data_IF_694089546148
#
_entry.id   IF_694089546148
#
_cell.length_a   1.000
_cell.length_b   1.000
_cell.length_c   1.000
_cell.angle_alpha   90.00
_cell.angle_beta   90.00
_cell.angle_gamma   90.00
#
_symmetry.space_group_name_H-M   'P 1'
#
loop_
_entity.id
_entity.type
_entity.pdbx_description
1 polymer ?
#
# COMPACT_ATOMS: atom_id res chain seq x y z
N UNK A 1 -27.55 -6.75 -6.20
CA UNK A 1 -26.30 -8.77 -6.32
C UNK A 1 -24.91 -8.32 -6.90
N UNK A 2 -24.08 -8.59 -6.25
CA UNK A 2 -22.87 -8.98 -6.44
C UNK A 2 -21.43 -9.36 -5.77
N UNK A 3 -21.68 -9.24 -4.30
CA UNK A 3 -20.91 -9.39 -3.57
C UNK A 3 -21.20 -10.95 -2.45
N UNK A 4 -22.08 -11.21 -2.39
CA UNK A 4 -22.76 -12.21 -1.58
C UNK A 4 -22.25 -13.53 -1.72
N UNK A 5 -21.20 -14.07 -2.76
CA UNK A 5 -20.80 -15.70 -3.06
C UNK A 5 -19.68 -15.42 -3.94
N UNK A 6 -18.50 -14.71 -3.85
CA UNK A 6 -17.38 -14.68 -4.67
C UNK A 6 -16.78 -16.29 -4.47
N UNK A 7 -16.22 -16.81 -5.55
CA UNK A 7 -15.65 -18.21 -5.11
C UNK A 7 -14.00 -17.82 -4.12
N UNK A 8 -13.35 -18.75 -3.33
CA UNK A 8 -12.15 -18.58 -2.92
C UNK A 8 -11.19 -18.07 -4.27
N UNK A 9 -10.95 -18.84 -5.44
CA UNK A 9 -9.84 -18.31 -6.26
C UNK A 9 -9.81 -16.64 -6.73
N UNK A 10 -11.55 -16.37 -6.98
CA UNK A 10 -11.66 -15.29 -7.16
C UNK A 10 -11.10 -13.99 -6.18
N UNK A 11 -11.45 -14.20 -5.04
CA UNK A 11 -10.70 -13.63 -3.75
C UNK A 11 -9.04 -13.78 -3.48
N UNK A 12 -8.31 -14.62 -4.31
CA UNK A 12 -7.30 -15.23 -4.47
C UNK A 12 -6.46 -14.19 -5.52
N UNK A 13 -7.56 -13.98 -6.49
CA UNK A 13 -7.04 -12.87 -7.38
C UNK A 13 -7.10 -11.70 -7.24
N UNK A 14 -7.63 -11.39 -6.17
CA UNK A 14 -8.00 -9.93 -5.74
C UNK A 14 -7.00 -9.89 -4.46
N UNK A 15 -6.55 -10.49 -4.25
CA UNK A 15 -5.40 -10.69 -3.34
C UNK A 15 -3.94 -10.31 -3.90
N UNK A 16 -4.15 -10.82 -5.04
CA UNK A 16 -2.41 -11.01 -5.72
C UNK A 16 -2.92 -9.77 -6.64
N UNK A 17 -3.72 -8.80 -7.26
CA UNK A 17 -4.25 -7.34 -6.92
C UNK A 17 -3.56 -6.20 -6.17
N UNK A 18 -3.66 -6.82 -4.84
CA UNK A 18 -2.95 -5.83 -4.28
C UNK A 18 -1.89 -6.47 -3.67
N UNK A 19 -1.00 -7.40 -3.96
CA UNK A 19 0.21 -7.78 -3.74
C UNK A 19 1.26 -6.86 -5.48
N UNK A 20 0.20 -7.08 -6.23
CA UNK A 20 0.60 -6.10 -7.67
C UNK A 20 1.17 -4.93 -7.36
N UNK A 21 -0.31 -4.37 -6.55
CA UNK A 21 -0.09 -2.37 -6.07
C UNK A 21 0.99 -2.12 -5.60
N UNK A 22 1.12 -3.37 -4.47
CA UNK A 22 2.68 -3.17 -3.39
C UNK A 22 3.62 -3.17 -4.23
N UNK A 23 4.04 -4.29 -5.11
CA UNK A 23 5.12 -4.12 -5.83
C UNK A 23 5.43 -2.90 -6.53
N UNK A 24 4.00 -2.34 -7.55
CA UNK A 24 4.49 -0.83 -7.87
C UNK A 24 4.72 0.13 -7.27
N UNK A 25 4.60 0.42 -6.26
CA UNK A 25 4.58 1.52 -5.16
C UNK A 25 6.16 1.31 -4.76
N UNK A 26 6.60 0.12 -4.79
CA UNK A 26 8.28 0.08 -4.71
C UNK A 26 8.72 0.26 -5.97
N UNK A 27 8.16 -0.17 -6.50
CA UNK A 27 8.84 0.37 -7.51
C UNK A 27 8.64 2.16 -8.13
N UNK A 28 7.77 2.62 -7.87
CA UNK A 28 8.04 3.86 -8.06
C UNK A 28 8.28 4.81 -6.72
N UNK A 29 8.86 4.10 -5.37
CA UNK A 29 9.28 4.79 -4.61
C UNK A 29 10.93 4.76 -4.70
N UNK A 30 11.61 3.43 -5.92
CA UNK A 30 13.12 3.11 -6.40
C UNK A 30 13.24 4.06 -7.22
N UNK A 31 12.60 4.17 -8.19
CA UNK A 31 12.98 5.12 -9.62
C UNK A 31 12.18 6.57 -9.34
N UNK A 32 11.22 6.73 -8.53
CA UNK A 32 11.15 8.23 -8.43
C UNK A 32 11.09 8.71 -7.05
N UNK A 33 12.30 8.97 -6.57
CA UNK A 33 12.20 9.16 -4.83
C UNK A 33 11.69 10.16 -4.67
N UNK A 34 11.83 11.24 -5.87
CA UNK A 34 11.36 13.17 -5.36
C UNK A 34 9.95 13.02 -5.38
N UNK A 35 9.18 11.90 -5.80
CA UNK A 35 7.72 12.07 -6.11
C UNK A 35 7.15 11.57 -5.35
N UNK A 36 8.04 10.54 -4.62
CA UNK A 36 7.72 9.86 -3.13
C UNK A 36 7.79 10.57 -1.68
N UNK A 37 9.05 11.48 -1.68
CA UNK A 37 9.07 12.11 -0.59
C UNK A 37 8.58 13.41 -1.10
N UNK A 38 7.83 14.00 -1.93
CA UNK A 38 7.21 15.06 -2.20
C UNK A 38 5.74 14.48 -1.84
N UNK A 39 4.90 13.50 -1.99
CA UNK A 39 3.65 12.65 -1.42
C UNK A 39 3.63 13.09 -0.04
N UNK A 40 4.83 12.55 0.56
CA UNK A 40 4.55 12.55 2.12
C UNK A 40 5.87 13.61 2.97
N UNK A 41 5.88 15.01 1.57
CA UNK A 41 6.08 16.72 2.53
C UNK A 41 7.70 16.55 2.73
N UNK A 42 8.20 15.41 2.83
CA UNK A 42 9.83 14.82 3.13
C UNK A 42 10.63 16.43 2.45
N UNK A 43 10.38 17.22 1.01
CA UNK A 43 10.91 17.99 0.23
C UNK A 43 11.05 18.95 0.68
N UNK A 44 10.18 19.41 2.09
CA UNK A 44 9.66 20.81 2.06
C UNK A 44 10.25 21.53 3.39
N UNK A 45 11.44 20.98 4.03
CA UNK A 45 12.27 21.04 5.26
C UNK A 45 13.92 21.26 4.60
N UNK A 46 13.75 22.49 4.39
CA UNK A 46 15.52 23.47 4.85
C UNK A 46 15.58 23.61 3.40
N UNK A 47 16.62 25.06 3.39
CA UNK A 47 17.44 26.05 2.73
C UNK A 47 18.47 25.00 1.86
N UNK A 48 19.00 23.37 2.42
CA UNK A 48 20.26 22.85 2.13
C UNK A 48 20.31 21.78 1.51
N UNK A 49 20.19 21.97 -0.13
CA UNK A 49 20.05 21.59 -1.08
C UNK A 49 20.59 19.82 -0.54
N UNK A 50 22.00 19.82 -0.53
CA UNK A 50 22.76 18.33 -0.06
C UNK A 50 22.29 17.33 0.76
N UNK A 51 21.78 17.83 2.21
CA UNK A 51 20.90 17.15 3.01
C UNK A 51 19.91 16.58 2.89
N UNK A 52 19.28 17.42 2.02
CA UNK A 52 17.84 16.59 1.70
C UNK A 52 17.72 15.99 0.29
N UNK A 53 18.81 15.50 -0.53
CA UNK A 53 18.89 14.48 -1.45
C UNK A 53 19.14 13.12 -0.27
N UNK A 54 19.98 13.12 0.42
CA UNK A 54 20.39 11.88 0.86
C UNK A 54 19.01 11.12 1.91
N UNK A 55 18.33 12.19 2.64
CA UNK A 55 17.05 11.92 3.19
C UNK A 55 16.19 11.45 2.27
N UNK A 56 15.58 12.12 1.32
CA UNK A 56 15.29 11.84 0.39
C UNK A 56 14.96 10.57 -0.28
N UNK A 57 16.49 9.95 -0.70
CA UNK A 57 16.65 9.08 -0.60
C UNK A 57 16.78 7.68 0.11
N UNK A 58 16.98 7.74 0.99
CA UNK A 58 16.95 7.27 3.00
C UNK A 58 15.72 7.13 2.99
N UNK A 59 14.73 7.73 2.94
CA UNK A 59 13.27 7.54 2.93
C UNK A 59 12.22 6.39 1.73
N UNK A 60 12.65 7.09 0.26
CA UNK A 60 11.96 6.32 -0.61
C UNK A 60 12.87 4.95 -0.52
N UNK A 61 13.96 4.80 0.11
CA UNK A 61 14.49 3.57 -0.10
C UNK A 61 14.41 2.63 1.09
N UNK A 62 13.71 3.18 2.39
CA UNK A 62 12.86 2.49 3.15
C UNK A 62 11.69 2.27 2.95
N UNK A 63 10.79 3.09 2.11
CA UNK A 63 9.36 3.03 1.60
C UNK A 63 9.33 1.77 0.88
N UNK A 64 10.46 2.18 -0.26
CA UNK A 64 10.49 1.01 -1.36
C UNK A 64 10.56 -0.44 -1.20
N UNK A 65 11.75 -0.70 0.09
CA UNK A 65 11.80 -2.13 0.27
C UNK A 65 10.97 -2.33 1.38
N UNK A 66 9.90 -1.91 2.21
CA UNK A 66 8.82 -2.21 2.89
C UNK A 66 7.78 -2.79 1.84
N UNK A 67 7.81 -2.04 1.01
CA UNK A 67 6.55 -1.99 -0.13
C UNK A 67 6.62 -3.56 -0.47
N UNK A 68 7.95 -3.63 -1.22
CA UNK A 68 8.27 -4.71 -2.32
C UNK A 68 8.03 -6.08 -0.99
N UNK A 69 8.58 -6.09 0.06
CA UNK A 69 8.54 -6.84 1.28
C UNK A 69 6.91 -7.38 1.45
N UNK A 70 6.01 -6.48 1.32
CA UNK A 70 4.41 -6.75 1.64
C UNK A 70 4.23 -7.55 0.51
N UNK A 71 4.87 -6.70 -0.47
CA UNK A 71 3.85 -7.53 -1.97
C UNK A 71 4.45 -9.14 -2.19
N UNK A 72 5.68 -9.47 -2.14
CA UNK A 72 6.36 -10.34 -2.42
C UNK A 72 5.67 -11.44 -0.99
N UNK A 73 5.69 -11.24 0.09
CA UNK A 73 4.89 -11.69 1.34
C UNK A 73 3.39 -11.71 0.62
N UNK A 74 2.65 -11.23 0.22
CA UNK A 74 1.04 -11.44 -0.31
C UNK A 74 1.27 -12.32 -1.46
N UNK A 75 2.36 -12.12 -2.22
CA UNK A 75 2.97 -13.22 -3.49
C UNK A 75 2.84 -14.56 -3.57
N UNK A 76 3.09 -14.88 -1.99
CA UNK A 76 3.56 -16.38 -1.71
C UNK A 76 2.50 -17.19 -1.06
N UNK A 77 1.61 -15.86 -0.43
CA UNK A 77 0.62 -16.48 0.44
C UNK A 77 -0.39 -16.57 -0.51
N UNK A 78 -0.58 -15.88 -1.39
CA UNK A 78 -1.73 -15.94 -2.87
C UNK A 78 -0.91 -17.23 -3.54
N UNK A 79 0.23 -17.43 -4.04
CA UNK A 79 0.54 -18.71 -4.59
C UNK A 79 0.17 -20.08 -3.79
N UNK A 80 0.00 -20.05 -2.33
CA UNK A 80 -0.31 -20.95 -1.54
C UNK A 80 -1.39 -20.89 -1.55
N UNK A 81 -2.50 -20.72 -1.67
CA UNK A 81 -4.02 -20.63 -1.52
C UNK A 81 -4.08 -20.10 -0.24
N UNK A 82 -3.35 -19.52 0.71
CA UNK A 82 -3.43 -19.44 1.36
C UNK A 82 -4.54 -17.46 2.01
N UNK A 83 -5.98 -18.21 1.98
CA UNK A 83 -6.27 -17.14 1.64
C UNK A 83 -6.89 -16.17 3.15
N UNK A 84 -6.49 -17.04 3.94
CA UNK A 84 -6.56 -16.67 5.81
C UNK A 84 -5.40 -15.29 6.28
N UNK A 85 -4.49 -15.81 5.73
CA UNK A 85 -3.63 -15.67 6.11
C UNK A 85 -3.07 -14.10 5.20
N UNK A 86 -3.53 -14.57 4.02
CA UNK A 86 -3.48 -13.22 3.20
C UNK A 86 -4.29 -12.42 3.55
N UNK A 87 -5.38 -12.38 3.50
CA UNK A 87 -6.23 -11.61 4.05
C UNK A 87 -6.24 -10.62 5.17
N UNK A 88 -5.30 -11.75 6.26
CA UNK A 88 -4.90 -11.01 7.77
C UNK A 88 -3.49 -10.45 7.17
N UNK A 89 -3.19 -10.19 6.20
CA UNK A 89 -1.84 -9.19 5.85
C UNK A 89 -2.36 -8.59 5.23
N UNK A 90 -2.99 -8.43 4.16
CA UNK A 90 -3.95 -6.87 4.02
C UNK A 90 -3.99 -5.90 4.80
N UNK A 91 -5.04 -6.95 5.50
CA UNK A 91 -5.72 -5.86 6.74
C UNK A 91 -5.11 -5.19 7.81
N UNK A 92 -3.76 -6.32 8.03
CA UNK A 92 -2.65 -5.40 9.39
C UNK A 92 -1.83 -4.13 8.19
N UNK A 93 -1.96 -4.42 6.98
CA UNK A 93 -1.04 -3.44 6.06
C UNK A 93 -2.33 -1.87 5.96
N UNK A 94 -3.50 -2.01 6.22
CA UNK A 94 -4.31 -0.93 6.56
C UNK A 94 -3.60 0.12 7.71
N UNK A 95 -3.24 -0.59 8.99
CA UNK A 95 -2.49 0.65 9.67
C UNK A 95 -1.47 1.43 9.01
N UNK A 96 -0.23 1.08 7.90
CA UNK A 96 0.51 1.74 7.39
C UNK A 96 -0.35 2.19 6.36
N UNK A 97 -1.60 2.28 5.59
CA UNK A 97 -2.44 3.21 4.99
C UNK A 97 -2.72 3.96 5.89
N UNK A 98 -3.26 4.08 6.85
CA UNK A 98 -4.02 4.91 7.94
C UNK A 98 -2.38 5.79 8.12
N UNK A 99 -1.27 5.34 8.56
CA UNK A 99 -0.35 6.35 9.00
C UNK A 99 -0.12 7.65 7.61
N UNK A 100 -0.22 6.47 6.18
CA UNK A 100 0.44 7.77 5.22
C UNK A 100 -1.08 8.27 4.80
N UNK A 101 -2.13 8.07 5.01
CA UNK A 101 -3.29 9.12 4.98
C UNK A 101 -3.19 10.22 5.87
N UNK A 102 -2.61 9.95 7.31
CA UNK A 102 -2.44 11.04 8.36
C UNK A 102 -1.69 11.81 8.12
N UNK A 103 -0.04 11.71 7.13
CA UNK A 103 0.97 12.32 6.70
C UNK A 103 0.02 13.06 5.38
N UNK A 104 -0.59 12.68 4.44
CA UNK A 104 -1.37 13.31 3.51
C UNK A 104 -2.56 14.28 4.02
N UNK A 105 -3.02 13.93 5.02
CA UNK A 105 -3.67 15.08 5.91
C UNK A 105 -3.58 15.91 6.41
N UNK A 106 -1.60 16.13 6.82
CA UNK A 106 -1.49 17.19 7.62
C UNK A 106 -0.97 18.05 6.57
N UNK A 107 -0.72 17.80 5.17
CA UNK A 107 -0.35 18.25 3.72
C UNK A 107 -1.85 19.37 3.16
N UNK A 108 -2.80 19.02 3.88
CA UNK A 108 -4.31 19.30 2.90
C UNK A 108 -4.03 19.22 1.46
N UNK A 109 -3.64 18.25 1.05
CA UNK A 109 -3.52 17.55 -0.23
C UNK A 109 -4.84 16.63 -0.30
N UNK A 110 -6.39 17.33 -0.78
CA UNK A 110 -7.41 16.51 -0.83
C UNK A 110 -7.69 15.46 -2.12
N UNK A 111 -6.61 15.89 -3.43
CA UNK A 111 -6.77 14.96 -4.55
C UNK A 111 -5.89 13.51 -3.86
N UNK A 112 -4.66 13.36 -3.13
CA UNK A 112 -4.22 12.28 -3.32
C UNK A 112 -4.64 11.95 -1.84
N UNK A 113 -5.37 12.10 -0.73
CA UNK A 113 -5.81 11.93 0.28
C UNK A 113 -6.87 11.22 -0.26
N UNK A 114 -8.24 11.62 -1.53
CA UNK A 114 -9.20 10.89 -1.78
C UNK A 114 -8.71 9.21 -1.91
N UNK A 115 -7.80 9.64 -3.12
CA UNK A 115 -7.40 8.50 -3.77
C UNK A 115 -6.69 7.21 -2.95
N UNK A 116 -5.89 7.53 -1.77
CA UNK A 116 -5.65 6.85 -0.55
C UNK A 116 -6.31 6.07 -0.14
N UNK A 117 -7.22 7.11 0.55
CA UNK A 117 -9.07 6.61 1.08
C UNK A 117 -9.35 5.60 0.26
N UNK A 118 -9.76 6.02 -0.89
CA UNK A 118 -10.51 4.78 -1.73
C UNK A 118 -9.96 3.31 -2.04
N UNK A 119 -8.34 3.53 -2.25
CA UNK A 119 -7.59 2.51 -2.67
C UNK A 119 -7.64 1.64 -0.69
N UNK A 120 -7.44 2.08 0.50
CA UNK A 120 -7.31 1.63 1.89
C UNK A 120 -9.06 1.06 1.58
N UNK A 121 -10.13 1.76 1.57
CA UNK A 121 -11.44 0.92 1.46
C UNK A 121 -11.16 -0.46 0.67
N UNK A 122 -10.78 -0.02 -0.58
CA UNK A 122 -11.00 -1.30 -1.57
C UNK A 122 -10.02 -2.62 -0.77
N UNK A 123 -8.90 -2.04 -0.68
CA UNK A 123 -7.98 -3.40 0.56
C UNK A 123 -8.52 -3.89 1.15
N UNK A 124 -9.21 -3.05 2.56
CA UNK A 124 -9.89 -3.46 3.59
C UNK A 124 -11.30 -4.44 2.77
N UNK A 125 -11.87 -3.82 2.20
CA UNK A 125 -13.29 -5.13 1.53
C UNK A 125 -13.08 -6.78 0.91
N UNK A 126 -11.14 -6.27 0.87
CA UNK A 126 -10.73 -7.53 -0.52
C UNK A 126 -10.01 -8.69 0.69
N UNK A 127 -9.61 -7.91 1.85
CA UNK A 127 -8.93 -8.62 3.11
C UNK A 127 -10.24 -9.17 4.01
N UNK A 128 -11.15 -8.48 4.16
CA UNK A 128 -12.49 -8.97 4.48
C UNK A 128 -13.07 -10.32 3.75
N UNK A 129 -13.04 -9.94 2.65
CA UNK A 129 -13.31 -11.11 1.40
C UNK A 129 -12.77 -12.44 1.79
N UNK A 130 -11.47 -12.20 2.09
CA UNK A 130 -10.29 -13.22 2.01
C UNK A 130 -10.72 -13.91 3.75
N UNK A 131 -11.02 -13.59 4.15
CA UNK A 131 -11.02 -14.37 5.99
C UNK A 131 -13.11 -15.24 5.49
N UNK A 132 -13.29 -14.41 4.64
CA UNK A 132 -15.25 -14.74 4.34
C UNK A 132 -15.48 -14.32 5.17
N UNK A 133 -15.88 -13.10 5.24
CA UNK A 133 -16.58 -12.28 6.09
C UNK A 133 -17.80 -12.16 5.12
N UNK A 134 -17.92 -12.23 3.89
CA UNK A 134 -18.95 -11.64 2.70
C UNK A 134 -19.02 -13.15 1.87
N UNK A 135 -18.99 -14.41 2.80
CA UNK A 135 -19.25 -15.79 2.45
C UNK A 135 -20.56 -16.78 3.17
#
# INVERSE_FOLDING_TARGET
>A
MGLSSLSPTTWNTLGLGVASSWVVLSSLATFSPHRTAALFGITALSDSQTADHESTLGFSGLLGSRDLAIGLAMYFLAKKGRNDELGTLILSTLCICAADIGLVLRRKSYGELSVLAAGTAVYAVIGLGLRGLFN
#
